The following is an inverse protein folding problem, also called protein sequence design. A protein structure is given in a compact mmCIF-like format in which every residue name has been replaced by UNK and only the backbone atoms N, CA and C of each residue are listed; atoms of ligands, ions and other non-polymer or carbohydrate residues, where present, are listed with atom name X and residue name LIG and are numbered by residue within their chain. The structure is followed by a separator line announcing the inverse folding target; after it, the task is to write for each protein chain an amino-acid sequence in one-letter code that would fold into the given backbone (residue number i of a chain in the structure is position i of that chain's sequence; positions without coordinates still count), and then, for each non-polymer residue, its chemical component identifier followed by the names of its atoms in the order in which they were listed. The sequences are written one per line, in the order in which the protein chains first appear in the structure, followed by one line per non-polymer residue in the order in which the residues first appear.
data_IF_826957678162
#
_entry.id   IF_826957678162
#
_cell.length_a   1.000
_cell.length_b   1.000
_cell.length_c   1.000
_cell.angle_alpha   90.00
_cell.angle_beta   90.00
_cell.angle_gamma   90.00
#
_symmetry.space_group_name_H-M   'P 1'
#
loop_
_entity.id
_entity.type
_entity.pdbx_description
1 polymer ?
#
# COMPACT_ATOMS: atom_id res chain seq x y z
N UNK A 1 -20.69 -2.85 19.63
CA UNK A 1 -21.06 -2.79 19.54
C UNK A 1 -20.58 -1.97 18.82
N UNK A 2 -21.01 -2.53 18.49
CA UNK A 2 -20.99 -2.03 17.07
C UNK A 2 -20.44 -0.78 17.18
N UNK A 3 -20.32 -0.84 17.00
CA UNK A 3 -19.09 0.10 16.37
C UNK A 3 -18.57 0.18 15.56
N UNK A 4 -18.99 -0.57 15.10
CA UNK A 4 -17.74 -1.03 14.51
C UNK A 4 -18.13 -0.61 13.34
N UNK A 5 -19.27 -0.44 13.02
CA UNK A 5 -19.48 -0.14 11.72
C UNK A 5 -18.84 1.36 11.06
N UNK A 6 -18.44 1.66 12.37
CA UNK A 6 -17.53 3.11 11.94
C UNK A 6 -16.44 2.86 10.90
N UNK A 7 -15.73 3.89 10.50
CA UNK A 7 -15.05 3.86 9.39
C UNK A 7 -13.91 2.73 9.64
N UNK A 8 -13.58 2.57 8.44
CA UNK A 8 -12.33 1.37 7.84
C UNK A 8 -11.45 2.08 6.90
N UNK A 9 -10.53 2.21 6.83
CA UNK A 9 -9.42 2.72 6.32
C UNK A 9 -9.74 1.74 5.47
N UNK A 10 -8.86 2.02 4.10
CA UNK A 10 -8.81 1.30 2.87
C UNK A 10 -7.19 1.34 2.53
N UNK A 11 -6.74 -0.07 1.88
CA UNK A 11 -5.68 -0.06 1.26
C UNK A 11 -5.57 -0.40 0.09
N UNK A 12 -4.50 -0.45 -0.69
CA UNK A 12 -4.42 -0.80 -1.92
C UNK A 12 -2.74 -1.84 -1.73
N UNK A 13 -3.50 -3.02 -2.66
CA UNK A 13 -1.90 -3.98 -2.44
C UNK A 13 -1.70 -4.38 -3.89
N UNK A 14 -0.62 -3.97 -3.71
CA UNK A 14 0.27 -4.07 -5.43
C UNK A 14 0.96 -5.32 -5.74
N UNK A 15 1.03 -6.36 -6.05
CA UNK A 15 1.81 -7.58 -5.92
C UNK A 15 1.19 -8.63 -6.88
N UNK A 16 2.25 -8.83 -7.97
CA UNK A 16 2.11 -10.17 -8.56
C UNK A 16 2.07 -11.25 -8.13
N UNK A 17 2.54 -11.59 -7.49
CA UNK A 17 2.84 -13.24 -6.33
C UNK A 17 1.22 -13.47 -5.77
N UNK A 18 0.69 -14.27 -6.13
CA UNK A 18 -0.86 -14.61 -5.35
C UNK A 18 -0.75 -14.65 -4.00
N UNK A 19 0.59 -15.48 -3.76
CA UNK A 19 0.59 -15.73 -2.29
C UNK A 19 0.89 -14.67 -1.45
N UNK A 20 1.89 -14.13 -1.69
CA UNK A 20 2.37 -12.85 -1.45
C UNK A 20 1.57 -11.98 -1.06
N UNK A 21 0.46 -11.57 -2.04
CA UNK A 21 -0.51 -10.44 -2.02
C UNK A 21 -1.66 -11.14 -0.99
N UNK A 22 -1.85 -12.48 -0.65
CA UNK A 22 -3.08 -12.53 -0.04
C UNK A 22 -2.76 -12.64 1.26
N UNK A 23 -1.29 -12.81 1.80
CA UNK A 23 -0.70 -12.67 2.88
C UNK A 23 -0.75 -11.13 3.19
N UNK A 24 -0.50 -10.50 2.27
CA UNK A 24 -0.44 -9.10 2.75
C UNK A 24 -2.24 -8.59 3.08
N UNK A 25 -2.89 -9.18 1.97
CA UNK A 25 -4.32 -9.22 2.34
C UNK A 25 -4.57 -9.59 4.03
N UNK A 26 -4.44 -10.56 4.35
CA UNK A 26 -5.25 -11.17 5.26
C UNK A 26 -4.72 -10.35 6.53
N UNK A 27 -3.33 -10.02 6.49
CA UNK A 27 -3.17 -8.96 7.70
C UNK A 27 -3.70 -7.48 7.86
N UNK A 28 -3.77 -7.22 6.87
CA UNK A 28 -4.16 -5.59 6.24
C UNK A 28 -6.06 -5.64 7.01
N UNK A 29 -7.00 -7.02 6.48
CA UNK A 29 -7.93 -7.21 7.03
C UNK A 29 -7.95 -7.58 8.27
N UNK A 30 -7.07 -8.23 9.03
CA UNK A 30 -7.17 -8.52 10.53
C UNK A 30 -6.85 -7.03 11.23
N UNK A 31 -6.49 -6.26 10.58
CA UNK A 31 -5.97 -4.79 10.95
C UNK A 31 -7.36 -3.59 10.63
N UNK A 32 -8.39 -4.70 10.24
CA UNK A 32 -9.42 -3.49 9.95
C UNK A 32 -9.63 -2.57 8.53
N UNK A 33 -9.04 -3.32 7.62
CA UNK A 33 -9.01 -2.41 6.59
C UNK A 33 -9.47 -2.98 5.29
N UNK A 34 -10.42 -2.15 4.62
CA UNK A 34 -10.61 -2.91 3.17
C UNK A 34 -9.33 -2.71 2.31
N UNK A 35 -9.58 -3.94 1.40
CA UNK A 35 -8.29 -4.00 1.09
C UNK A 35 -8.84 -3.80 -0.97
N UNK A 36 -8.13 -2.87 -1.63
CA UNK A 36 -7.99 -3.35 -2.97
C UNK A 36 -6.60 -3.89 -3.39
N UNK A 37 -6.85 -5.27 -4.36
CA UNK A 37 -6.07 -6.06 -4.87
C UNK A 37 -5.76 -5.49 -6.32
N UNK A 38 -4.17 -5.60 -6.26
CA UNK A 38 -4.06 -5.08 -7.75
C UNK A 38 -2.62 -6.28 -8.37
N UNK A 39 -2.83 -6.99 -9.69
CA UNK A 39 -1.71 -7.24 -9.80
C UNK A 39 -0.55 -6.76 -10.44
N UNK A 40 -0.91 -5.45 -11.31
CA UNK A 40 -0.04 -4.47 -11.82
C UNK A 40 -0.11 -3.13 -11.42
N UNK A 41 1.11 -2.61 -11.57
CA UNK A 41 1.07 -0.78 -11.67
C UNK A 41 0.04 -0.19 -12.40
N UNK A 42 0.22 -0.75 -13.34
CA UNK A 42 -1.08 -0.27 -14.05
C UNK A 42 -2.26 -0.15 -13.79
N UNK A 43 -2.74 -1.81 -13.26
CA UNK A 43 -3.64 -1.60 -12.66
C UNK A 43 -3.98 -0.61 -11.37
N UNK A 44 -3.44 -0.47 -10.39
CA UNK A 44 -3.59 0.32 -9.52
C UNK A 44 -3.45 1.62 -9.87
N UNK A 45 -2.45 2.34 -10.91
CA UNK A 45 -3.28 3.83 -10.99
C UNK A 45 -4.26 3.86 -11.79
N UNK A 46 -5.06 2.82 -12.25
CA UNK A 46 -6.52 2.89 -12.14
C UNK A 46 -7.51 3.29 -10.96
N UNK A 47 -6.97 2.28 -10.04
CA UNK A 47 -7.81 2.61 -8.56
C UNK A 47 -6.89 4.18 -8.10
N UNK A 48 -5.72 4.57 -8.24
CA UNK A 48 -5.16 5.95 -8.03
C UNK A 48 -6.15 7.09 -8.20
N UNK A 49 -6.38 6.68 -9.83
CA UNK A 49 -7.08 7.86 -10.12
C UNK A 49 -8.56 7.95 -9.63
N UNK A 50 -8.92 7.35 -9.15
CA UNK A 50 -10.02 7.17 -8.40
C UNK A 50 -10.67 7.24 -6.99
N UNK A 51 -9.99 6.87 -6.60
CA UNK A 51 -9.64 6.86 -5.59
C UNK A 51 -8.61 7.24 -4.52
N UNK A 52 -7.81 8.06 -5.01
CA UNK A 52 -6.58 8.33 -4.13
C UNK A 52 -6.69 8.77 -3.08
N UNK A 53 -7.73 9.65 -2.52
CA UNK A 53 -7.73 10.04 -1.60
C UNK A 53 -8.53 9.64 -0.14
N UNK A 54 -9.18 8.45 -0.78
CA UNK A 54 -9.71 7.81 0.09
C UNK A 54 -8.48 6.36 0.34
N UNK A 55 -7.71 6.16 0.08
CA UNK A 55 -6.69 5.72 0.67
C UNK A 55 -5.86 5.72 2.03
N UNK A 56 -5.68 4.86 2.80
CA UNK A 56 -4.66 5.26 3.41
C UNK A 56 -3.50 4.82 3.86
N UNK A 57 -3.15 3.72 2.92
CA UNK A 57 -1.91 3.19 2.70
C UNK A 57 -2.44 2.61 1.13
N UNK A 58 -0.61 2.61 0.94
CA UNK A 58 -0.58 1.52 -0.43
C UNK A 58 1.14 0.63 -0.11
N UNK A 59 0.62 -0.55 -0.59
CA UNK A 59 1.82 -1.56 -0.04
C UNK A 59 2.23 -1.74 -1.81
N UNK A 60 3.41 -1.96 -2.10
CA UNK A 60 3.34 -2.36 -3.47
C UNK A 60 4.98 -3.05 -3.39
N UNK A 61 4.99 -4.11 -4.55
CA UNK A 61 6.71 -4.50 -5.10
C UNK A 61 7.04 -3.78 -5.90
N UNK A 62 8.46 -3.85 -6.30
CA UNK A 62 9.23 -3.00 -7.08
C UNK A 62 8.61 -3.74 -8.54
N UNK A 63 9.07 -5.36 -8.15
CA UNK A 63 8.82 -6.00 -9.49
C UNK A 63 7.36 -6.35 -9.82
N UNK A 64 6.95 -5.87 -11.01
CA UNK A 64 5.72 -5.99 -11.08
C UNK A 64 5.32 -6.40 -12.55
N UNK A 65 3.98 -7.23 -12.66
CA UNK A 65 4.03 -7.56 -14.51
C UNK A 65 3.69 -5.95 -14.79
N UNK A 66 4.06 -5.83 -16.09
CA UNK A 66 3.80 -4.92 -17.12
C UNK A 66 4.64 -4.06 -17.35
N UNK A 67 4.66 -2.99 -17.66
CA UNK A 67 5.73 -1.97 -17.58
C UNK A 67 6.22 -1.01 -16.79
N UNK A 68 5.26 -0.64 -15.92
CA UNK A 68 5.41 0.21 -14.85
C UNK A 68 6.04 -0.46 -13.58
N UNK A 69 6.87 -0.35 -12.96
CA UNK A 69 7.39 -0.65 -11.47
C UNK A 69 6.95 -0.35 -10.15
N UNK A 70 7.23 -0.58 -9.23
CA UNK A 70 6.48 0.09 -7.77
C UNK A 70 7.18 1.28 -7.39
N UNK A 71 8.06 1.42 -7.76
CA UNK A 71 9.15 2.38 -7.56
C UNK A 71 7.95 4.15 -8.16
N UNK A 72 8.08 3.63 -9.85
CA UNK A 72 7.17 4.53 -10.27
C UNK A 72 5.79 4.89 -9.90
N UNK A 73 5.36 3.35 -10.11
CA UNK A 73 3.99 3.50 -9.17
C UNK A 73 3.80 4.43 -7.92
N UNK A 74 5.19 4.61 -7.06
CA UNK A 74 4.97 5.63 -5.51
C UNK A 74 5.02 6.66 -6.02
N UNK A 75 6.00 6.79 -6.85
CA UNK A 75 5.94 8.31 -7.43
C UNK A 75 4.47 9.03 -8.15
N UNK A 76 3.80 8.43 -8.57
CA UNK A 76 2.20 8.31 -9.48
C UNK A 76 1.82 8.62 -7.66
N UNK A 77 1.59 7.58 -7.31
CA UNK A 77 0.61 8.19 -5.87
C UNK A 77 0.58 8.96 -4.96
N UNK A 78 2.32 9.10 -4.65
CA UNK A 78 2.86 10.06 -4.09
C UNK A 78 1.87 11.93 -4.61
N UNK A 79 2.27 11.51 -5.84
CA UNK A 79 1.66 12.88 -6.61
C UNK A 79 -0.07 13.18 -6.41
N UNK A 80 -0.37 12.01 -6.11
CA UNK A 80 -1.79 11.65 -6.40
C UNK A 80 -2.58 12.25 -4.86
N UNK A 81 -1.80 11.42 -3.88
CA UNK A 81 -1.82 12.23 -2.49
C UNK A 81 -0.98 11.89 -1.79
N UNK A 82 -0.34 13.27 -1.40
CA UNK A 82 1.04 13.44 -0.51
C UNK A 82 0.58 12.39 0.94
N UNK A 83 -0.73 12.80 1.32
CA UNK A 83 -0.84 12.22 2.20
C UNK A 83 -0.73 10.68 2.65
N UNK A 84 -0.81 10.11 1.50
CA UNK A 84 -0.63 8.63 1.47
C UNK A 84 0.31 7.88 2.18
N UNK A 85 0.27 6.76 3.01
CA UNK A 85 1.40 6.51 3.33
C UNK A 85 1.38 5.11 2.03
N UNK A 86 3.27 5.65 1.82
CA UNK A 86 3.40 4.85 0.61
C UNK A 86 4.62 3.75 1.56
N UNK A 87 4.51 2.34 1.21
CA UNK A 87 5.61 1.63 1.46
C UNK A 87 5.86 0.68 0.22
N UNK A 88 7.22 0.87 -0.15
CA UNK A 88 7.65 -0.27 -1.55
C UNK A 88 8.50 -1.20 -1.14
N UNK A 89 8.15 -2.92 -1.48
CA UNK A 89 9.11 -3.75 -0.94
C UNK A 89 9.76 -4.47 -2.14
N UNK A 90 11.20 -4.93 -1.96
CA UNK A 90 12.06 -5.51 -2.90
C UNK A 90 13.02 -6.44 -2.18
N UNK A 91 13.41 -7.69 -3.11
CA UNK A 91 14.24 -7.99 -2.61
C UNK A 91 15.32 -8.13 -3.27
N UNK A 92 15.62 -6.56 -4.11
CA UNK A 92 16.74 -5.65 -4.66
C UNK A 92 16.74 -4.83 -4.29
N UNK A 93 18.00 -4.02 -4.82
CA UNK A 93 18.15 -2.37 -4.62
C UNK A 93 17.43 -1.96 -5.46
N UNK A 94 16.99 -1.17 -4.98
CA UNK A 94 16.05 -0.05 -5.80
C UNK A 94 16.35 0.28 -6.86
N UNK A 95 15.47 0.48 -7.88
CA UNK A 95 15.77 0.66 -9.15
C UNK A 95 16.44 2.57 -9.71
N UNK A 96 15.80 3.08 -8.93
CA UNK A 96 16.01 4.49 -8.69
C UNK A 96 15.53 4.91 -7.23
N UNK A 97 15.33 6.01 -7.11
CA UNK A 97 15.12 6.69 -5.86
C UNK A 97 13.59 6.48 -5.35
N UNK A 98 13.00 6.71 -4.24
CA UNK A 98 11.95 6.61 -3.85
C UNK A 98 11.20 7.66 -3.56
N UNK A 99 10.01 8.28 -3.62
CA UNK A 99 9.49 9.16 -3.66
C UNK A 99 9.77 9.62 -2.13
N UNK A 100 9.60 11.24 -1.54
CA UNK A 100 9.65 11.67 -0.27
C UNK A 100 9.22 10.93 0.44
N UNK A 101 8.97 10.58 1.46
CA UNK A 101 8.05 10.09 2.86
C UNK A 101 7.79 8.51 2.21
N UNK A 102 7.80 7.55 1.02
CA UNK A 102 7.63 6.78 1.01
C UNK A 102 8.86 5.71 1.71
N UNK A 103 8.53 4.60 2.16
CA UNK A 103 9.14 3.64 3.18
C UNK A 103 9.76 2.28 1.73
N UNK A 104 11.15 1.87 2.30
CA UNK A 104 11.06 0.72 2.09
C UNK A 104 11.30 -0.64 2.81
N UNK A 105 10.98 -1.32 2.69
CA UNK A 105 10.87 -2.56 2.99
C UNK A 105 11.76 -3.61 2.28
N UNK A 106 12.95 -4.19 2.77
CA UNK A 106 13.41 -5.29 1.92
C UNK A 106 13.17 -6.56 2.35
N UNK A 107 12.97 -7.48 1.14
CA UNK A 107 12.64 -8.82 1.66
C UNK A 107 13.23 -9.40 2.35
N UNK A 108 13.11 -10.74 2.99
CA UNK A 108 11.23 -10.99 3.36
C UNK A 108 11.40 -9.98 4.75
N UNK A 109 9.79 -9.23 4.25
CA UNK A 109 9.78 -8.39 5.37
C UNK A 109 8.68 -9.66 6.29
N UNK A 110 8.44 -9.01 7.46
CA UNK A 110 8.33 -9.59 8.71
C UNK A 110 6.67 -9.44 8.75
N UNK A 111 5.15 -10.30 9.13
CA UNK A 111 4.38 -9.94 9.43
C UNK A 111 4.14 -8.59 10.41
N UNK A 112 5.25 -8.47 11.40
CA UNK A 112 4.99 -7.66 12.22
C UNK A 112 4.77 -6.09 11.78
N UNK A 113 5.97 -6.00 10.48
CA UNK A 113 5.68 -5.22 9.81
C UNK A 113 4.87 -4.30 9.07
N UNK A 114 3.84 -5.35 8.62
CA UNK A 114 2.81 -4.99 8.09
C UNK A 114 1.70 -4.61 9.30
N UNK A 115 1.68 -5.34 10.08
CA UNK A 115 0.60 -4.64 11.35
C UNK A 115 0.82 -3.61 11.87
N UNK A 116 1.91 -2.82 12.06
CA UNK A 116 2.66 -1.92 12.53
C UNK A 116 2.49 -0.57 11.59
N UNK A 117 2.79 -0.77 10.66
CA UNK A 117 2.41 0.05 9.43
C UNK A 117 0.95 0.30 9.14
N UNK A 118 -0.10 -0.84 9.54
CA UNK A 118 -1.24 -0.66 9.15
C UNK A 118 -1.61 0.18 10.38
N UNK A 119 -1.55 0.19 11.46
CA UNK A 119 -1.33 0.63 12.30
C UNK A 119 -1.18 1.81 12.56
N UNK A 120 -0.17 2.39 12.21
CA UNK A 120 0.20 3.62 12.15
C UNK A 120 -0.37 4.60 10.92
N UNK A 121 -0.81 4.06 9.77
CA UNK A 121 -1.64 4.63 8.75
C UNK A 121 -2.96 5.30 8.77
N UNK A 122 -3.42 3.86 10.06
CA UNK A 122 -4.94 4.45 10.49
C UNK A 122 -5.22 5.19 11.23
N UNK A 123 -4.22 5.45 11.74
CA UNK A 123 -3.71 6.59 13.52
C UNK A 123 -3.79 7.94 12.77
N UNK A 124 -2.86 7.73 11.84
CA UNK A 124 -2.42 9.30 10.97
C UNK A 124 -3.74 9.57 10.42
N UNK A 125 -4.45 8.84 9.39
CA UNK A 125 -5.59 9.27 8.60
C UNK A 125 -6.36 9.29 9.33
N UNK A 126 -6.82 9.30 10.65
CA UNK A 126 -7.84 9.39 11.83
C UNK A 126 -7.42 11.18 12.05
N UNK A 127 -6.13 11.17 12.38
CA UNK A 127 -5.62 12.55 12.92
C UNK A 127 -5.81 13.77 11.47
N UNK A 128 -6.40 13.14 10.26
CA UNK A 128 -5.78 14.77 9.56
C UNK A 128 -7.43 14.44 9.06
N UNK A 129 -8.66 13.89 10.17
CA UNK A 129 -9.76 14.66 10.07
C UNK A 129 -10.69 15.48 11.04
#
# INVERSE_FOLDING_TARGET
MSQSTAFRATALVVEDDPMQREMICVLLEESNYNVIQCESAEAAELVLDKFSNSLALMITDVSLAGRMNGVELAHIATSRNPQLDVVVTSGRALPEPLPRGAKFWSKPWAALDVLREAEWAQTRSATQH
#
